data_IF_829061756690
#
_entry.id   IF_829061756690
#
_cell.length_a   1.000
_cell.length_b   1.000
_cell.length_c   1.000
_cell.angle_alpha   90.00
_cell.angle_beta   90.00
_cell.angle_gamma   90.00
#
_symmetry.space_group_name_H-M   'P 1'
#
loop_
_entity.id
_entity.type
_entity.pdbx_description
1 polymer ?
#
# COMPACT_ATOMS: atom_id res chain seq x y z
N UNK A 1 -51.47 -34.63 -4.43
CA UNK A 1 -50.26 -34.15 -5.22
C UNK A 1 -49.68 -33.63 -4.35
N UNK A 2 -48.44 -35.00 -4.35
CA UNK A 2 -47.17 -35.22 -3.56
C UNK A 2 -46.54 -33.67 -3.46
N UNK A 3 -46.22 -32.84 -2.37
CA UNK A 3 -45.48 -31.49 -2.14
C UNK A 3 -43.69 -32.37 -2.44
N UNK A 4 -43.05 -32.33 -3.42
CA UNK A 4 -42.03 -33.40 -3.39
C UNK A 4 -41.32 -31.89 -3.08
N UNK A 5 -40.84 -31.70 -1.63
CA UNK A 5 -39.89 -30.97 -1.02
C UNK A 5 -39.00 -30.51 -2.34
N UNK A 6 -38.35 -28.92 -2.25
CA UNK A 6 -37.07 -29.06 -3.22
C UNK A 6 -35.98 -29.39 -2.13
N UNK A 7 -35.59 -30.42 -1.80
CA UNK A 7 -34.77 -31.40 -1.64
C UNK A 7 -33.74 -31.38 -2.26
N UNK A 8 -33.96 -31.85 -3.48
CA UNK A 8 -33.14 -31.99 -4.81
C UNK A 8 -32.02 -30.53 -5.11
N UNK A 9 -32.98 -29.28 -4.73
CA UNK A 9 -32.62 -28.15 -4.97
C UNK A 9 -31.36 -27.76 -3.57
N UNK A 10 -31.59 -27.80 -2.45
CA UNK A 10 -31.17 -27.93 -1.59
C UNK A 10 -29.56 -28.74 -1.29
N UNK A 11 -30.09 -30.67 -1.74
CA UNK A 11 -28.53 -31.47 -2.11
C UNK A 11 -27.72 -30.84 -3.22
N UNK A 12 -28.19 -30.09 -3.82
CA UNK A 12 -27.23 -29.81 -5.52
C UNK A 12 -26.96 -28.58 -4.62
N UNK A 13 -27.51 -27.50 -3.89
CA UNK A 13 -26.65 -26.31 -3.19
C UNK A 13 -25.32 -26.61 -2.36
N UNK A 14 -25.76 -27.62 -1.78
CA UNK A 14 -24.87 -28.49 -0.89
C UNK A 14 -23.54 -28.60 -1.48
N UNK A 15 -23.91 -29.68 -2.67
CA UNK A 15 -22.78 -29.86 -3.32
C UNK A 15 -21.93 -29.00 -3.64
N UNK A 16 -22.54 -27.73 -3.97
CA UNK A 16 -22.23 -26.66 -5.51
C UNK A 16 -21.29 -25.57 -4.10
N UNK A 17 -21.84 -25.68 -3.14
CA UNK A 17 -20.80 -24.99 -1.71
C UNK A 17 -19.85 -25.91 -1.54
N UNK A 18 -19.81 -27.08 -1.22
CA UNK A 18 -18.77 -27.86 -1.24
C UNK A 18 -17.37 -28.20 -1.94
N UNK A 19 -17.96 -28.11 -3.41
CA UNK A 19 -16.91 -27.80 -4.26
C UNK A 19 -16.16 -26.57 -4.84
N UNK A 20 -17.45 -25.32 -4.24
CA UNK A 20 -16.57 -24.34 -4.30
C UNK A 20 -15.59 -23.84 -3.04
N UNK A 21 -15.79 -24.30 -1.64
CA UNK A 21 -14.85 -24.62 -0.46
C UNK A 21 -13.28 -25.44 -1.02
N UNK A 22 -13.54 -26.36 -1.83
CA UNK A 22 -12.73 -27.22 -2.11
C UNK A 22 -11.97 -26.35 -3.02
N UNK A 23 -12.35 -25.98 -4.37
CA UNK A 23 -11.25 -25.44 -5.41
C UNK A 23 -10.84 -23.80 -4.81
N UNK A 24 -11.63 -23.36 -3.84
CA UNK A 24 -10.97 -22.09 -2.92
C UNK A 24 -10.03 -22.40 -2.35
N UNK A 25 -9.98 -23.65 -2.13
CA UNK A 25 -8.69 -23.66 -0.85
C UNK A 25 -7.41 -24.52 -2.03
N UNK A 26 -7.57 -24.20 -3.37
CA UNK A 26 -6.53 -24.33 -4.76
C UNK A 26 -6.55 -23.23 -5.17
N UNK A 27 -7.37 -21.78 -5.08
CA UNK A 27 -7.63 -20.22 -5.11
C UNK A 27 -6.35 -19.55 -4.29
N UNK A 28 -5.49 -19.08 -5.00
CA UNK A 28 -4.04 -18.39 -4.56
C UNK A 28 -4.84 -16.93 -3.77
N UNK A 29 -4.91 -16.68 -2.55
CA UNK A 29 -3.12 -16.80 -2.44
C UNK A 29 -2.29 -17.49 -0.85
N UNK A 30 -3.21 -18.64 -0.82
CA UNK A 30 -2.45 -19.48 0.08
C UNK A 30 -2.54 -20.86 -0.34
N UNK A 31 -1.80 -21.45 -1.12
CA UNK A 31 -1.84 -22.49 -1.27
C UNK A 31 -1.31 -23.57 0.05
N UNK A 32 -2.09 -23.94 1.09
CA UNK A 32 -1.32 -24.66 1.67
C UNK A 32 -1.17 -26.03 1.60
N UNK A 33 -1.00 -26.39 0.24
CA UNK A 33 0.32 -27.48 -0.14
C UNK A 33 1.82 -26.82 0.09
N UNK A 34 1.36 -25.75 -0.39
CA UNK A 34 3.33 -25.00 -0.30
C UNK A 34 3.51 -25.26 1.19
N UNK A 35 2.56 -25.06 2.29
CA UNK A 35 2.31 -24.81 3.45
C UNK A 35 3.03 -26.36 4.48
N UNK A 36 2.00 -27.74 3.53
CA UNK A 36 2.03 -29.07 4.37
C UNK A 36 3.02 -30.07 3.58
N UNK A 37 4.61 -29.08 2.97
CA UNK A 37 5.51 -30.15 2.86
C UNK A 37 5.61 -31.27 1.89
N UNK A 38 4.41 -31.39 1.09
CA UNK A 38 4.52 -32.48 0.23
C UNK A 38 4.98 -32.55 -0.94
N UNK A 39 5.98 -31.05 -1.49
CA UNK A 39 6.73 -31.86 -2.52
C UNK A 39 7.85 -31.75 -2.12
N UNK A 40 8.16 -32.96 -1.44
CA UNK A 40 9.69 -33.44 -1.33
C UNK A 40 10.61 -33.54 -2.83
N UNK A 41 11.58 -32.85 -2.30
CA UNK A 41 12.70 -33.16 -3.12
C UNK A 41 13.63 -31.87 -4.19
N UNK A 42 14.37 -31.59 -3.58
CA UNK A 42 15.39 -30.36 -4.46
C UNK A 42 16.55 -29.59 -3.78
N UNK A 43 17.39 -30.29 -3.16
CA UNK A 43 17.81 -29.74 -2.56
C UNK A 43 19.19 -28.42 -3.28
N UNK A 44 18.93 -27.18 -2.82
CA UNK A 44 20.46 -26.68 -2.99
C UNK A 44 20.61 -26.11 -1.52
N UNK A 45 21.68 -25.99 -1.18
CA UNK A 45 22.10 -25.66 0.91
C UNK A 45 23.05 -24.01 -0.37
N UNK A 46 22.17 -23.75 0.40
CA UNK A 46 22.80 -22.45 0.93
C UNK A 46 22.95 -21.70 2.35
N UNK A 47 23.73 -21.94 3.12
CA UNK A 47 24.16 -21.21 4.33
C UNK A 47 23.40 -20.11 5.23
N UNK A 48 23.23 -20.96 6.16
CA UNK A 48 22.35 -20.63 7.30
C UNK A 48 23.22 -19.22 8.11
N UNK A 49 23.29 -17.62 7.83
CA UNK A 49 23.37 -17.01 8.88
C UNK A 49 22.54 -16.49 9.61
N UNK A 50 22.85 -17.06 10.87
CA UNK A 50 21.43 -16.79 12.24
C UNK A 50 21.11 -15.38 12.09
N UNK A 51 19.93 -15.24 11.99
CA UNK A 51 19.06 -14.20 12.36
C UNK A 51 18.92 -13.71 14.06
N UNK A 52 19.85 -13.33 14.94
CA UNK A 52 19.61 -13.04 16.28
C UNK A 52 18.02 -12.94 16.44
N UNK A 53 17.34 -13.73 17.16
CA UNK A 53 15.62 -13.13 17.73
C UNK A 53 16.27 -11.89 18.99
N UNK A 54 16.05 -10.85 18.78
CA UNK A 54 15.78 -10.14 20.04
C UNK A 54 14.24 -9.20 19.72
N UNK A 55 13.46 -9.87 19.85
CA UNK A 55 12.57 -9.62 21.30
C UNK A 55 12.64 -7.85 21.59
N UNK A 56 11.19 -8.22 22.17
CA UNK A 56 10.76 -6.71 22.83
C UNK A 56 11.58 -5.36 22.71
N UNK A 57 11.50 -4.07 22.32
CA UNK A 57 11.29 -3.22 22.49
C UNK A 57 9.31 -2.22 22.63
N UNK A 58 9.12 -2.73 23.04
CA UNK A 58 7.96 -1.42 23.65
C UNK A 58 8.82 -0.49 24.36
N UNK A 59 9.61 0.59 23.49
CA UNK A 59 9.82 1.97 24.26
C UNK A 59 8.56 2.80 24.58
N UNK A 60 8.31 2.19 25.57
CA UNK A 60 7.34 3.18 26.01
C UNK A 60 8.06 4.66 26.26
N UNK A 61 8.21 5.03 25.17
CA UNK A 61 8.84 6.81 25.58
C UNK A 61 7.54 8.10 25.94
N UNK A 62 7.13 7.93 27.33
CA UNK A 62 6.32 8.86 27.79
C UNK A 62 7.00 10.08 27.52
N UNK A 63 7.48 10.52 26.18
CA UNK A 63 7.38 11.89 25.63
C UNK A 63 6.04 12.19 25.44
N UNK A 64 5.25 13.58 25.42
CA UNK A 64 4.24 13.81 24.99
C UNK A 64 3.95 13.95 23.49
N UNK A 65 4.55 12.95 22.55
CA UNK A 65 4.16 12.58 21.21
C UNK A 65 3.35 13.17 20.33
N UNK A 66 2.99 14.21 20.08
CA UNK A 66 1.87 14.39 19.25
C UNK A 66 1.76 13.45 18.41
N UNK A 67 0.86 12.84 18.57
CA UNK A 67 1.40 11.26 17.26
C UNK A 67 0.90 11.52 15.92
N UNK A 68 2.58 11.56 15.43
CA UNK A 68 2.17 11.64 14.15
C UNK A 68 2.06 10.65 12.97
N UNK A 69 0.16 10.93 12.41
CA UNK A 69 -0.28 9.75 11.71
C UNK A 69 0.30 9.58 10.80
N UNK A 70 0.91 8.45 10.28
CA UNK A 70 1.48 8.00 9.04
C UNK A 70 0.82 6.94 8.57
N UNK A 71 0.68 7.62 7.42
CA UNK A 71 -0.42 6.50 5.81
C UNK A 71 0.36 6.46 4.96
N UNK A 72 0.31 4.93 4.55
CA UNK A 72 1.52 4.89 3.19
C UNK A 72 0.43 3.62 1.96
N UNK A 73 1.41 4.32 0.86
CA UNK A 73 0.82 2.61 -0.03
C UNK A 73 2.44 2.44 -0.15
N UNK A 74 2.74 1.06 0.63
CA UNK A 74 4.06 0.50 0.18
C UNK A 74 4.78 0.65 -0.76
N UNK A 75 5.92 1.21 -1.04
CA UNK A 75 6.50 1.33 -2.20
C UNK A 75 6.46 2.37 -3.32
N UNK A 76 5.29 2.97 -2.80
CA UNK A 76 5.30 4.41 -3.84
C UNK A 76 5.36 6.00 -3.07
N UNK A 77 4.11 5.66 -1.52
CA UNK A 77 3.99 7.15 -0.94
C UNK A 77 3.71 7.21 0.05
N UNK A 78 4.20 7.84 0.95
CA UNK A 78 4.15 7.80 2.50
C UNK A 78 3.90 9.28 2.93
N UNK A 79 2.84 9.48 3.78
CA UNK A 79 2.33 10.53 4.33
C UNK A 79 2.73 10.75 5.85
N UNK A 80 3.15 11.76 6.37
CA UNK A 80 3.67 11.89 7.81
C UNK A 80 3.00 13.57 8.25
N UNK A 81 1.88 13.07 9.06
CA UNK A 81 1.14 14.30 9.06
C UNK A 81 1.15 14.42 10.58
N UNK A 82 1.66 16.01 10.26
CA UNK A 82 1.53 16.76 11.91
C UNK A 82 0.62 17.12 12.80
N UNK A 83 -0.63 17.05 11.52
CA UNK A 83 -2.13 17.32 12.26
C UNK A 83 -3.40 16.73 11.00
N UNK A 84 -4.40 16.44 12.03
CA UNK A 84 -5.35 15.95 11.07
C UNK A 84 -5.26 14.32 10.54
N UNK A 85 -6.33 13.70 9.58
CA UNK A 85 -5.77 12.22 9.26
C UNK A 85 -6.34 12.91 8.11
N UNK A 86 -5.40 12.23 7.05
CA UNK A 86 -5.74 11.71 5.57
C UNK A 86 -5.27 10.22 5.41
N UNK A 87 -5.71 9.77 3.96
CA UNK A 87 -5.66 8.70 3.59
C UNK A 87 -4.82 8.51 2.40
N UNK A 88 -3.93 7.57 1.61
CA UNK A 88 -3.27 8.14 0.38
C UNK A 88 -4.15 6.75 -0.27
N UNK A 89 -4.53 7.16 -1.57
CA UNK A 89 -4.96 5.82 -3.00
C UNK A 89 -4.05 6.04 -4.22
N UNK A 90 -4.13 5.22 -4.89
CA UNK A 90 -3.41 5.59 -6.03
C UNK A 90 -4.40 5.60 -7.18
N UNK A 91 -4.05 6.76 -8.05
CA UNK A 91 -5.10 7.45 -8.88
C UNK A 91 -5.91 7.96 -8.16
N UNK A 92 -6.53 9.46 -9.00
CA UNK A 92 -7.21 10.74 -8.51
C UNK A 92 -7.75 11.32 -9.69
N UNK A 93 -8.95 12.23 -9.20
CA UNK A 93 -9.22 12.71 -10.48
C UNK A 93 -8.45 13.81 -10.46
N UNK A 94 -8.02 14.62 -11.45
CA UNK A 94 -7.38 15.32 -11.93
C UNK A 94 -7.14 16.11 -13.25
N UNK A 95 -7.38 17.79 -13.28
CA UNK A 95 -7.23 18.58 -14.73
C UNK A 95 -6.02 17.90 -15.58
N UNK A 96 -6.38 18.02 -16.94
CA UNK A 96 -5.35 17.76 -17.43
C UNK A 96 -3.70 18.25 -16.52
N UNK A 97 -2.99 17.50 -17.40
CA UNK A 97 -1.65 17.65 -17.15
C UNK A 97 -1.14 19.25 -17.65
N UNK A 98 -0.12 19.80 -17.21
CA UNK A 98 0.58 20.96 -18.14
C UNK A 98 1.02 20.52 -19.28
N UNK A 99 0.61 21.31 -20.49
CA UNK A 99 1.07 20.73 -21.83
C UNK A 99 3.40 20.30 -21.85
N UNK A 100 3.98 21.11 -20.59
CA UNK A 100 4.90 20.71 -20.41
C UNK A 100 5.69 19.95 -19.53
N UNK A 101 4.75 19.32 -18.73
CA UNK A 101 5.26 18.06 -18.05
C UNK A 101 4.72 16.93 -18.28
N UNK A 102 5.92 15.87 -17.98
CA UNK A 102 5.81 14.45 -18.23
C UNK A 102 5.77 13.89 -16.91
N UNK A 103 4.41 13.20 -16.43
CA UNK A 103 4.65 12.77 -15.28
C UNK A 103 5.53 10.97 -15.16
N UNK A 104 6.55 10.98 -13.93
CA UNK A 104 7.48 9.63 -13.97
C UNK A 104 6.57 8.77 -13.41
N UNK A 105 5.63 9.26 -12.08
CA UNK A 105 5.11 8.23 -11.51
C UNK A 105 3.50 8.18 -11.69
N UNK A 106 2.49 7.55 -11.02
CA UNK A 106 1.48 7.47 -10.68
C UNK A 106 1.10 8.71 -9.92
N UNK A 107 -0.45 9.29 -10.39
CA UNK A 107 -0.83 10.01 -9.40
C UNK A 107 -1.51 9.58 -8.36
N UNK A 108 -1.24 10.07 -6.64
CA UNK A 108 -2.05 10.16 -5.82
C UNK A 108 -3.25 10.78 -5.18
N UNK A 109 -3.92 10.52 -4.86
CA UNK A 109 -5.18 11.25 -3.92
C UNK A 109 -4.76 10.99 -2.51
N UNK A 110 -5.17 12.02 -1.92
CA UNK A 110 -4.90 12.37 -0.38
C UNK A 110 -6.44 12.94 -0.08
N UNK A 111 -7.38 12.02 0.43
CA UNK A 111 -8.53 12.14 1.37
C UNK A 111 -8.63 12.35 2.69
N UNK A 112 -9.59 13.97 3.18
CA UNK A 112 -9.21 13.95 4.57
C UNK A 112 -10.35 14.14 4.30
N UNK A 113 -10.99 14.20 5.85
CA UNK A 113 -11.84 14.51 6.89
C UNK A 113 -11.89 16.17 7.21
N UNK A 114 -12.88 17.00 7.06
CA UNK A 114 -12.26 18.46 7.84
C UNK A 114 -11.81 19.68 7.65
N UNK A 115 -10.54 19.85 8.28
CA UNK A 115 -9.41 20.80 7.34
C UNK A 115 -8.41 19.79 6.82
N UNK A 116 -7.37 20.53 6.16
CA UNK A 116 -6.95 19.87 5.46
C UNK A 116 -5.54 19.47 6.14
N UNK A 117 -5.03 18.25 6.29
CA UNK A 117 -3.83 17.64 7.22
C UNK A 117 -2.58 18.47 6.49
N UNK A 118 -1.47 18.95 7.59
CA UNK A 118 -1.01 19.25 7.77
C UNK A 118 0.28 18.50 7.71
N UNK A 119 1.52 18.71 7.26
CA UNK A 119 2.80 17.36 7.02
C UNK A 119 3.58 17.57 6.03
N UNK A 120 4.27 16.28 5.85
CA UNK A 120 4.93 15.99 4.42
C UNK A 120 4.52 14.83 3.57
N UNK A 121 5.21 14.88 2.65
CA UNK A 121 4.75 13.95 1.46
C UNK A 121 5.54 13.20 1.17
N UNK A 122 6.27 11.81 1.48
CA UNK A 122 7.12 11.25 0.50
C UNK A 122 6.81 10.56 -0.72
N UNK A 123 7.16 10.63 -1.82
CA UNK A 123 7.77 9.85 -3.10
C UNK A 123 8.50 8.89 -3.45
N UNK A 124 8.22 7.84 -3.51
CA UNK A 124 9.72 7.01 -3.87
C UNK A 124 9.92 7.44 -5.49
N UNK A 125 10.76 7.28 -6.01
CA UNK A 125 11.47 7.55 -7.06
C UNK A 125 11.61 6.73 -8.01
N UNK A 126 10.97 6.39 -9.22
CA UNK A 126 10.90 5.58 -10.06
C UNK A 126 12.10 5.38 -10.68
N UNK A 127 12.37 3.81 -10.32
CA UNK A 127 13.79 2.72 -10.89
C UNK A 127 14.13 3.31 -12.10
N UNK A 128 15.66 4.03 -12.21
CA UNK A 128 16.07 4.27 -13.98
C UNK A 128 15.97 5.65 -13.74
N UNK A 129 15.28 6.15 -12.85
CA UNK A 129 14.90 8.08 -13.15
C UNK A 129 16.14 8.34 -12.39
N UNK A 130 16.60 9.93 -12.83
CA UNK A 130 17.54 10.73 -12.15
C UNK A 130 16.67 11.11 -11.29
N UNK A 131 16.64 11.10 -9.61
CA UNK A 131 15.78 11.38 -8.59
C UNK A 131 16.00 12.73 -8.53
N UNK A 132 17.20 13.67 -8.89
CA UNK A 132 17.72 15.13 -8.90
C UNK A 132 16.83 15.69 -9.76
N UNK A 133 16.26 15.59 -10.62
CA UNK A 133 15.95 16.11 -11.92
C UNK A 133 14.47 16.21 -12.22
N UNK A 134 14.00 15.86 -10.95
CA UNK A 134 12.37 14.90 -11.14
C UNK A 134 11.80 16.64 -10.10
N UNK A 135 10.78 16.64 -10.44
CA UNK A 135 9.77 17.80 -9.49
C UNK A 135 8.23 17.11 -9.19
N UNK A 136 8.20 17.41 -7.74
CA UNK A 136 7.31 16.86 -7.17
C UNK A 136 5.86 18.57 -7.74
N UNK A 137 4.79 17.69 -8.15
CA UNK A 137 3.50 18.38 -8.69
C UNK A 137 2.59 17.63 -7.88
N UNK A 138 1.13 19.05 -7.36
CA UNK A 138 0.28 19.04 -6.78
C UNK A 138 -1.16 19.07 -7.36
N UNK A 139 -2.02 18.61 -7.35
CA UNK A 139 -3.38 19.23 -7.86
C UNK A 139 -3.96 19.64 -6.97
N UNK A 140 -4.87 20.63 -6.81
CA UNK A 140 -5.37 21.15 -5.43
C UNK A 140 -7.18 20.86 -5.83
N UNK A 141 -7.46 20.21 -7.29
CA UNK A 141 -8.46 20.50 -7.51
C UNK A 141 -8.97 21.43 -8.54
N UNK A 142 -8.30 22.71 -9.09
CA UNK A 142 -8.25 23.42 -10.16
C UNK A 142 -7.09 23.35 -10.61
N UNK A 143 -5.96 23.62 -10.49
CA UNK A 143 -4.51 23.77 -10.91
C UNK A 143 -3.24 22.57 -10.06
N UNK A 144 -2.64 22.50 -10.88
CA UNK A 144 -1.40 21.98 -11.04
C UNK A 144 -0.36 22.92 -10.35
N UNK A 145 0.36 22.62 -9.25
CA UNK A 145 1.25 23.60 -8.88
C UNK A 145 2.75 22.87 -8.58
N UNK A 146 3.65 23.03 -8.53
CA UNK A 146 4.86 22.60 -7.85
C UNK A 146 4.46 22.67 -6.43
N UNK A 147 5.37 21.64 -5.80
CA UNK A 147 5.57 21.65 -4.67
C UNK A 147 6.73 21.30 -4.50
N UNK A 148 7.19 22.51 -3.50
CA UNK A 148 8.42 22.26 -2.92
C UNK A 148 9.01 20.70 -2.37
N UNK A 149 9.94 20.36 -2.92
CA UNK A 149 10.80 19.05 -2.04
C UNK A 149 12.18 18.61 -2.33
N UNK A 150 12.49 18.10 -2.06
CA UNK A 150 14.05 17.55 -1.38
C UNK A 150 14.27 16.41 -2.18
N UNK A 151 15.36 15.56 -2.23
CA UNK A 151 15.45 14.45 -3.22
C UNK A 151 16.68 13.78 -2.04
N UNK A 152 16.04 12.73 -1.51
CA UNK A 152 16.97 12.10 -0.47
C UNK A 152 17.20 11.08 -1.17
N UNK A 153 18.54 10.37 -1.42
CA UNK A 153 19.55 9.64 -2.22
C UNK A 153 19.49 8.38 -1.57
N UNK A 154 19.09 8.39 0.20
CA UNK A 154 19.38 7.49 1.04
C UNK A 154 17.70 6.48 0.98
N UNK A 155 17.12 7.27 0.96
CA UNK A 155 16.07 6.51 0.93
C UNK A 155 15.20 6.34 -0.65
N UNK A 156 15.77 7.11 -1.63
CA UNK A 156 15.31 7.05 -2.97
C UNK A 156 14.11 7.50 -3.10
N UNK A 157 14.11 8.79 -2.15
CA UNK A 157 12.68 9.19 -1.53
C UNK A 157 12.64 10.53 -2.62
N UNK A 158 11.57 11.23 -2.98
CA UNK A 158 11.37 12.94 -3.10
C UNK A 158 10.08 13.19 -1.59
N UNK A 159 10.58 14.12 -1.03
CA UNK A 159 10.21 14.52 0.16
C UNK A 159 9.61 15.90 0.32
N UNK A 160 8.34 16.41 0.71
CA UNK A 160 7.87 17.94 0.11
C UNK A 160 8.47 18.33 1.21
N UNK A 161 8.76 19.87 1.20
CA UNK A 161 9.34 20.70 2.63
C UNK A 161 7.65 20.52 3.12
N UNK A 162 7.62 20.70 4.33
CA UNK A 162 6.91 20.66 5.50
C UNK A 162 5.91 22.07 5.31
N UNK A 163 4.44 22.16 4.93
CA UNK A 163 4.22 23.28 4.91
C UNK A 163 3.91 24.16 6.24
N UNK A 164 3.90 25.26 6.18
CA UNK A 164 4.45 26.03 7.28
C UNK A 164 3.17 26.28 8.44
#
# INVERSE_FOLDING_TARGET
>A
MENKRPTGLIVVGFLVVLALIIAGLFLPPISLGERLGLTGGGETAETAVSAPATDASETSNEETAVAEATTAIPGAVALSLSSGSATVSAGGETGSAPANVAFQSQVYAIAYEGAAPTGQVALNVPAGSDGSKLDMMGWDGSSWHFMPSQYDASSQQRVSVAAP
#
